data_IF_317490063576
#
_entry.id   IF_317490063576
#
_cell.length_a   1.000
_cell.length_b   1.000
_cell.length_c   1.000
_cell.angle_alpha   90.00
_cell.angle_beta   90.00
_cell.angle_gamma   90.00
#
_symmetry.space_group_name_H-M   'P 1'
#
loop_
_entity.id
_entity.type
_entity.pdbx_description
1 polymer ?
#
# COMPACT_ATOMS: atom_id res chain seq x y z
N UNK A 1 60.91 1.46 23.62
CA UNK A 1 59.68 0.09 23.58
C UNK A 1 58.05 0.77 23.95
N UNK A 2 58.16 2.02 25.54
CA UNK A 2 57.05 2.22 26.10
C UNK A 2 55.80 3.75 25.31
N UNK A 3 56.79 4.67 24.64
CA UNK A 3 55.89 5.64 24.63
C UNK A 3 55.30 5.65 22.87
N UNK A 4 55.14 4.81 22.17
CA UNK A 4 54.70 4.34 21.05
C UNK A 4 52.92 4.04 21.58
N UNK A 5 53.12 3.28 22.05
CA UNK A 5 51.13 2.51 22.78
C UNK A 5 50.78 3.65 22.92
N UNK A 6 51.10 4.82 24.09
CA UNK A 6 50.46 5.99 24.47
C UNK A 6 50.24 7.41 22.84
N UNK A 7 50.50 6.87 22.57
CA UNK A 7 50.34 7.80 21.20
C UNK A 7 49.22 7.74 20.05
N UNK A 8 49.10 6.37 20.46
CA UNK A 8 47.81 5.46 19.30
C UNK A 8 46.76 5.08 20.37
N UNK A 9 46.89 5.28 21.82
CA UNK A 9 45.34 5.52 22.85
C UNK A 9 44.95 6.47 22.82
N UNK A 10 45.71 7.56 22.61
CA UNK A 10 44.80 9.05 22.62
C UNK A 10 44.52 9.55 21.25
N UNK A 11 44.60 9.11 19.70
CA UNK A 11 44.33 8.97 18.56
C UNK A 11 43.05 8.44 18.43
N UNK A 12 42.47 7.15 19.02
CA UNK A 12 41.85 6.27 19.05
C UNK A 12 40.56 6.67 20.05
N UNK A 13 40.63 7.71 21.20
CA UNK A 13 39.61 7.98 22.25
C UNK A 13 39.60 9.50 21.52
N UNK A 14 40.21 10.13 21.06
CA UNK A 14 40.03 11.25 19.56
C UNK A 14 38.64 11.13 18.88
N UNK A 15 39.09 9.80 18.14
CA UNK A 15 38.25 9.38 16.85
C UNK A 15 36.87 9.04 17.36
N UNK A 16 37.01 8.47 18.54
CA UNK A 16 35.30 7.75 19.16
C UNK A 16 35.18 9.04 19.44
N UNK A 17 35.66 10.23 20.05
CA UNK A 17 34.83 10.92 20.56
C UNK A 17 34.12 11.95 19.71
N UNK A 18 34.69 12.14 18.60
CA UNK A 18 34.31 12.45 17.63
C UNK A 18 33.44 12.28 16.30
N UNK A 19 33.14 10.62 16.65
CA UNK A 19 31.91 10.10 16.53
C UNK A 19 30.78 10.13 17.25
N UNK A 20 30.94 9.96 18.32
CA UNK A 20 30.00 10.29 19.29
C UNK A 20 29.41 11.61 19.72
N UNK A 21 30.52 12.89 19.16
CA UNK A 21 29.69 14.12 19.08
C UNK A 21 28.41 14.24 17.80
N UNK A 22 29.09 13.58 16.76
CA UNK A 22 28.64 13.46 15.59
C UNK A 22 26.92 12.83 15.49
N UNK A 23 26.85 11.53 16.20
CA UNK A 23 25.40 11.09 16.62
C UNK A 23 24.55 12.00 17.95
N UNK A 24 25.55 12.81 18.62
CA UNK A 24 24.13 13.66 19.37
C UNK A 24 23.78 14.61 18.62
N UNK A 25 24.47 15.45 17.93
CA UNK A 25 24.23 16.71 16.85
C UNK A 25 23.07 16.20 15.71
N UNK A 26 22.87 14.94 15.85
CA UNK A 26 21.84 15.01 14.83
C UNK A 26 20.40 13.87 15.62
N UNK A 27 20.79 14.63 17.15
CA UNK A 27 19.19 14.53 17.75
C UNK A 27 18.76 15.72 18.14
N UNK A 28 18.40 16.53 17.06
CA UNK A 28 17.25 17.31 16.94
C UNK A 28 16.30 16.77 18.00
N UNK A 29 15.63 17.64 18.89
CA UNK A 29 14.47 17.14 19.39
C UNK A 29 13.01 17.58 18.78
N UNK A 30 12.52 16.85 18.36
CA UNK A 30 11.47 16.67 17.29
C UNK A 30 10.27 17.31 18.56
N UNK A 31 9.99 19.02 18.40
CA UNK A 31 8.82 19.55 18.76
C UNK A 31 7.41 18.80 19.09
N UNK A 32 7.48 17.57 18.89
CA UNK A 32 5.46 17.27 18.36
C UNK A 32 4.72 17.01 19.38
N UNK A 33 4.43 18.08 19.81
CA UNK A 33 2.67 18.39 20.39
C UNK A 33 2.12 16.90 20.58
N UNK A 34 1.79 16.44 21.97
CA UNK A 34 0.80 15.37 22.16
C UNK A 34 -0.39 15.70 21.23
N UNK A 35 -1.19 14.67 20.64
CA UNK A 35 -2.90 14.86 20.43
C UNK A 35 -3.39 14.58 21.24
N UNK A 36 -4.04 15.51 21.92
CA UNK A 36 -5.55 15.37 22.79
C UNK A 36 -5.92 14.34 22.80
N UNK A 37 -6.61 13.48 24.09
CA UNK A 37 -7.01 12.58 24.30
C UNK A 37 -8.80 13.38 23.92
N UNK A 38 -9.71 12.20 23.67
CA UNK A 38 -11.21 12.31 24.05
C UNK A 38 -11.87 13.01 22.57
N UNK A 39 -12.63 12.24 22.43
CA UNK A 39 -13.84 11.63 22.47
C UNK A 39 -14.50 10.36 21.98
N UNK A 40 -15.05 9.15 23.45
CA UNK A 40 -15.76 8.18 23.03
C UNK A 40 -16.99 9.46 22.55
N UNK A 41 -17.69 8.44 21.93
CA UNK A 41 -19.64 8.86 21.78
C UNK A 41 -20.08 7.75 22.19
N UNK A 42 -20.68 7.05 23.08
CA UNK A 42 -21.59 5.84 23.38
C UNK A 42 -23.27 6.35 22.77
N UNK A 43 -23.17 5.32 21.42
CA UNK A 43 -25.24 4.83 21.11
C UNK A 43 -25.02 3.70 21.43
N UNK A 44 -25.45 2.78 22.60
CA UNK A 44 -26.87 2.09 23.43
C UNK A 44 -27.81 2.43 22.78
N UNK A 45 -28.01 0.79 23.04
CA UNK A 45 -28.84 -0.66 22.69
C UNK A 45 -30.03 -0.39 23.04
N UNK A 46 -30.70 -0.25 22.47
CA UNK A 46 -32.61 -0.77 22.76
C UNK A 46 -33.65 -1.86 21.87
N UNK A 47 -34.10 -2.17 22.65
CA UNK A 47 -34.49 -3.58 21.95
C UNK A 47 -35.75 -3.96 21.54
N UNK A 48 -36.05 -4.73 20.44
CA UNK A 48 -36.90 -6.02 20.15
C UNK A 48 -38.80 -5.20 20.67
N UNK A 49 -39.29 -5.75 19.53
CA UNK A 49 -40.63 -6.82 19.68
C UNK A 49 -41.37 -6.87 18.30
N UNK A 50 -41.18 -8.18 18.19
CA UNK A 50 -42.42 -9.08 16.89
C UNK A 50 -43.61 -8.14 16.38
N UNK A 51 -43.61 -8.74 14.94
CA UNK A 51 -45.16 -9.50 14.59
C UNK A 51 -45.95 -8.47 14.04
N UNK A 52 -46.02 -9.46 12.80
CA UNK A 52 -47.53 -10.23 12.35
C UNK A 52 -47.97 -10.37 10.91
N UNK A 53 -47.23 -11.41 10.30
CA UNK A 53 -48.58 -12.67 9.42
C UNK A 53 -48.84 -11.93 8.22
N UNK A 54 -48.65 -13.21 7.35
CA UNK A 54 -49.38 -13.50 6.34
C UNK A 54 -50.07 -12.40 5.22
N UNK A 55 -49.67 -12.73 3.35
CA UNK A 55 -49.85 -14.07 3.13
C UNK A 55 -49.22 -14.56 1.41
N UNK A 56 -48.41 -15.18 0.95
CA UNK A 56 -48.51 -16.01 0.21
C UNK A 56 -49.09 -15.53 -1.58
N UNK A 57 -48.31 -15.97 -2.37
CA UNK A 57 -48.27 -16.39 -3.53
C UNK A 57 -47.07 -16.97 -4.36
N UNK A 58 -46.43 -18.54 -4.24
CA UNK A 58 -45.50 -18.86 -4.99
C UNK A 58 -46.02 -19.68 -6.21
N UNK A 59 -45.36 -20.20 -6.95
CA UNK A 59 -45.13 -20.05 -8.32
C UNK A 59 -45.09 -21.16 -9.29
N UNK A 60 -44.69 -21.58 -10.10
CA UNK A 60 -43.64 -22.78 -10.77
C UNK A 60 -42.73 -22.30 -11.54
N UNK A 61 -41.44 -22.88 -10.54
CA UNK A 61 -40.34 -23.24 -10.68
C UNK A 61 -39.75 -22.88 -12.00
N UNK A 62 -38.33 -22.59 -12.18
CA UNK A 62 -37.71 -23.32 -13.51
C UNK A 62 -36.07 -23.60 -12.05
N UNK A 63 -35.75 -24.96 -12.08
CA UNK A 63 -34.49 -24.82 -11.00
C UNK A 63 -33.01 -24.70 -11.58
N UNK A 64 -32.47 -24.38 -10.63
CA UNK A 64 -30.61 -24.74 -9.79
C UNK A 64 -29.73 -23.94 -10.85
N UNK A 65 -29.29 -23.03 -9.85
CA UNK A 65 -27.80 -22.60 -10.04
C UNK A 65 -27.97 -21.43 -8.81
N UNK A 66 -29.05 -20.92 -7.73
CA UNK A 66 -28.78 -19.83 -7.19
C UNK A 66 -27.77 -20.30 -5.68
N UNK A 67 -27.17 -20.95 -5.75
CA UNK A 67 -26.93 -21.48 -4.18
C UNK A 67 -25.23 -20.53 -3.60
N UNK A 68 -24.64 -19.99 -4.81
CA UNK A 68 -23.86 -19.13 -4.50
C UNK A 68 -23.98 -17.85 -3.88
N UNK A 69 -25.13 -17.48 -5.23
CA UNK A 69 -25.36 -15.42 -5.12
C UNK A 69 -26.13 -14.99 -3.63
N UNK A 70 -26.62 -16.17 -3.03
CA UNK A 70 -27.53 -15.74 -1.81
C UNK A 70 -26.92 -14.84 -0.02
N UNK A 71 -25.42 -15.11 -0.29
CA UNK A 71 -24.42 -14.60 0.68
C UNK A 71 -24.44 -13.09 0.57
N UNK A 72 -24.80 -11.96 -0.29
CA UNK A 72 -24.24 -11.12 -0.73
C UNK A 72 -25.04 -9.90 -0.89
N UNK A 73 -26.19 -10.37 -0.57
CA UNK A 73 -27.70 -9.74 -0.66
C UNK A 73 -27.94 -8.04 0.87
N UNK A 74 -27.24 -8.17 1.89
CA UNK A 74 -27.12 -7.79 2.86
C UNK A 74 -26.15 -6.42 3.21
N UNK A 75 -25.28 -6.26 2.04
CA UNK A 75 -24.49 -4.70 2.19
C UNK A 75 -25.67 -3.65 1.40
N UNK A 76 -26.12 -2.78 2.21
CA UNK A 76 -26.91 -1.33 1.60
C UNK A 76 -25.74 -0.70 0.65
N UNK A 77 -26.11 -1.47 -0.48
CA UNK A 77 -25.95 -0.42 -1.81
C UNK A 77 -26.18 1.19 -0.90
N UNK A 78 -24.82 1.73 -0.42
CA UNK A 78 -25.14 2.80 0.16
C UNK A 78 -24.61 3.80 -1.23
N UNK A 79 -25.49 3.86 -2.62
CA UNK A 79 -25.87 4.44 -3.80
C UNK A 79 -26.14 5.80 -3.61
N UNK A 80 -25.70 7.27 -4.07
CA UNK A 80 -26.20 8.29 -4.54
C UNK A 80 -27.65 8.77 -3.97
N UNK A 81 -28.40 9.68 -3.22
CA UNK A 81 -29.68 9.55 -2.43
C UNK A 81 -30.40 9.68 -3.86
N UNK A 82 -31.35 9.24 -4.40
CA UNK A 82 -32.10 9.38 -5.40
C UNK A 82 -32.55 11.54 -5.47
N UNK A 83 -32.25 11.71 -4.12
CA UNK A 83 -32.47 13.84 -4.03
C UNK A 83 -30.96 14.00 -4.34
N UNK A 84 -29.88 13.18 -3.96
CA UNK A 84 -28.84 13.72 -4.93
C UNK A 84 -28.44 13.99 -6.07
N UNK A 85 -29.95 14.45 -6.88
CA UNK A 85 -29.61 14.69 -8.76
C UNK A 85 -29.34 15.75 -8.53
N UNK A 86 -27.68 16.37 -9.25
CA UNK A 86 -26.97 17.57 -9.05
C UNK A 86 -28.12 17.62 -10.72
N UNK A 87 -28.88 18.79 -10.37
CA UNK A 87 -29.89 19.29 -11.98
C UNK A 87 -28.70 20.49 -12.18
N UNK A 88 -27.74 20.61 -11.67
CA UNK A 88 -26.84 21.63 -12.47
C UNK A 88 -26.79 21.59 -13.83
N UNK A 89 -26.00 22.09 -14.64
CA UNK A 89 -25.56 21.92 -15.81
C UNK A 89 -24.12 20.92 -15.74
N UNK A 90 -24.49 19.33 -16.66
CA UNK A 90 -23.25 18.56 -16.86
C UNK A 90 -21.99 19.27 -17.52
N UNK A 91 -21.35 20.02 -17.01
CA UNK A 91 -19.80 20.84 -17.61
C UNK A 91 -19.32 20.13 -17.56
N UNK A 92 -18.83 19.18 -18.88
CA UNK A 92 -17.47 18.24 -19.36
C UNK A 92 -16.67 18.80 -18.60
N UNK A 93 -15.85 18.43 -17.58
CA UNK A 93 -14.21 18.50 -17.85
C UNK A 93 -13.44 18.49 -18.88
N UNK A 94 -12.89 19.12 -19.38
CA UNK A 94 -12.00 18.56 -20.88
C UNK A 94 -10.87 17.97 -20.79
N UNK A 95 -10.97 16.69 -21.24
CA UNK A 95 -9.79 15.86 -21.74
C UNK A 95 -8.68 16.39 -22.13
N UNK A 96 -7.23 16.17 -21.29
CA UNK A 96 -6.34 16.96 -21.65
C UNK A 96 -5.43 15.84 -21.96
N UNK A 97 -3.94 16.50 -22.59
CA UNK A 97 -3.49 15.67 -22.82
C UNK A 97 -2.70 15.10 -21.27
N UNK A 98 -2.62 15.43 -20.55
CA UNK A 98 -2.50 15.06 -19.54
C UNK A 98 -3.06 14.02 -18.50
N UNK A 99 -4.69 14.28 -18.65
CA UNK A 99 -5.24 12.96 -18.29
C UNK A 99 -5.25 11.67 -19.40
N UNK A 100 -4.44 11.44 -20.31
CA UNK A 100 -4.49 10.40 -21.28
C UNK A 100 -3.21 9.74 -21.11
N UNK A 101 -2.06 10.96 -20.63
CA UNK A 101 -0.72 10.47 -19.50
C UNK A 101 -1.03 9.75 -18.09
N UNK A 102 -1.74 10.22 -17.60
CA UNK A 102 -1.99 9.68 -15.77
C UNK A 102 -3.24 8.40 -16.41
N UNK A 103 -3.79 8.45 -17.56
CA UNK A 103 -5.12 6.97 -17.27
C UNK A 103 -3.81 5.76 -18.11
N UNK A 104 -3.04 6.14 -19.00
CA UNK A 104 -1.86 5.11 -19.30
C UNK A 104 -1.35 4.79 -18.36
N UNK A 105 -0.13 5.11 -17.53
CA UNK A 105 0.23 5.63 -16.13
C UNK A 105 -1.20 4.05 -15.01
N UNK A 106 -1.86 5.18 -14.57
CA UNK A 106 -2.63 3.66 -13.94
C UNK A 106 -3.04 2.41 -14.63
N UNK A 107 -3.00 2.64 -15.91
CA UNK A 107 -3.18 1.03 -17.04
C UNK A 107 -2.02 0.23 -16.43
N UNK A 108 -1.36 1.18 -16.60
CA UNK A 108 0.20 -0.10 -16.48
C UNK A 108 0.49 -0.72 -14.61
N UNK A 109 0.07 0.58 -13.95
CA UNK A 109 -0.07 0.38 -12.55
C UNK A 109 -1.15 -0.71 -12.26
N UNK A 110 -2.48 -0.89 -12.64
CA UNK A 110 -2.84 -1.63 -13.11
C UNK A 110 -2.42 -3.10 -13.32
N UNK A 111 -2.43 -3.46 -14.35
CA UNK A 111 -1.94 -4.84 -14.74
C UNK A 111 -0.70 -5.17 -14.10
N UNK A 112 0.36 -4.25 -13.35
CA UNK A 112 1.51 -4.89 -12.66
C UNK A 112 0.99 -5.46 -10.94
N UNK A 113 -0.33 -4.66 -10.72
CA UNK A 113 -1.08 -5.52 -9.33
C UNK A 113 -1.94 -6.80 -9.59
N UNK A 114 -1.86 -6.73 -11.41
CA UNK A 114 -3.05 -7.99 -11.52
C UNK A 114 -1.52 -9.23 -11.54
N UNK A 115 -0.69 -9.00 -12.60
CA UNK A 115 0.62 -9.60 -12.34
C UNK A 115 0.96 -10.14 -11.23
N UNK A 116 1.19 -9.01 -10.25
CA UNK A 116 1.65 -9.70 -8.35
C UNK A 116 0.65 -10.30 -8.23
N UNK A 117 -1.23 -10.32 -7.82
CA UNK A 117 -2.11 -11.00 -7.79
C UNK A 117 -2.06 -12.74 -7.67
N UNK A 118 -1.37 -12.37 -9.17
CA UNK A 118 -1.32 -14.11 -9.68
C UNK A 118 0.26 -14.80 -9.74
N UNK A 119 1.03 -14.13 -8.73
CA UNK A 119 2.14 -14.32 -8.85
C UNK A 119 2.91 -14.80 -9.68
N UNK A 120 2.85 -13.80 -10.63
CA UNK A 120 3.57 -13.63 -12.21
C UNK A 120 4.89 -12.59 -12.56
N UNK A 121 6.23 -13.46 -11.51
CA UNK A 121 7.24 -12.39 -11.82
C UNK A 121 7.55 -12.19 -13.23
N UNK A 122 7.96 -12.54 -14.27
CA UNK A 122 7.93 -12.81 -14.88
C UNK A 122 7.12 -11.45 -16.66
N UNK A 123 6.12 -11.35 -16.16
CA UNK A 123 5.59 -10.33 -16.48
C UNK A 123 5.01 -9.09 -15.52
N UNK A 124 5.58 -9.26 -14.55
CA UNK A 124 5.93 -8.24 -13.57
C UNK A 124 7.26 -7.35 -14.13
N UNK A 125 8.17 -8.09 -14.53
CA UNK A 125 9.40 -7.66 -15.21
C UNK A 125 9.37 -7.28 -16.29
N UNK A 126 8.32 -7.43 -17.58
CA UNK A 126 7.98 -7.29 -18.56
C UNK A 126 7.33 -5.65 -18.52
N UNK A 127 6.79 -5.63 -17.64
CA UNK A 127 5.78 -4.17 -17.38
C UNK A 127 6.17 -3.12 -16.77
N UNK A 128 7.39 -3.53 -16.03
CA UNK A 128 7.78 -2.43 -15.48
C UNK A 128 8.87 -2.01 -16.30
N UNK A 129 9.73 -2.98 -16.98
CA UNK A 129 10.58 -2.26 -18.61
C UNK A 129 9.46 -1.72 -19.10
N UNK A 130 8.34 -1.58 -19.65
CA UNK A 130 7.35 -0.80 -20.07
C UNK A 130 7.29 0.28 -19.51
N UNK A 131 6.56 0.22 -17.79
CA UNK A 131 6.72 1.39 -17.52
C UNK A 131 7.75 2.53 -17.12
N UNK A 132 8.87 1.92 -17.25
CA UNK A 132 10.45 3.19 -17.01
C UNK A 132 10.53 3.77 -18.13
N UNK A 133 9.87 3.15 -19.52
CA UNK A 133 10.53 3.67 -20.30
C UNK A 133 9.93 4.43 -21.28
N UNK A 134 8.01 4.65 -20.60
CA UNK A 134 6.96 5.51 -20.81
C UNK A 134 6.92 6.35 -19.58
N UNK A 135 7.49 6.09 -18.09
CA UNK A 135 7.67 7.18 -17.26
C UNK A 135 8.99 6.99 -16.40
N UNK A 136 10.01 8.00 -17.36
CA UNK A 136 11.10 7.72 -16.84
C UNK A 136 11.22 8.46 -15.57
N UNK A 137 10.17 9.35 -15.45
CA UNK A 137 10.65 10.60 -13.90
C UNK A 137 10.74 9.77 -12.37
N UNK A 138 9.78 8.78 -12.65
CA UNK A 138 8.57 8.27 -11.53
C UNK A 138 9.57 8.54 -9.77
N UNK A 139 8.88 9.81 -9.75
CA UNK A 139 9.20 10.68 -8.13
C UNK A 139 8.73 9.62 -7.12
N UNK A 140 7.89 8.73 -7.28
CA UNK A 140 7.07 7.61 -5.87
C UNK A 140 8.08 6.12 -6.30
N UNK A 141 9.59 6.10 -7.20
CA UNK A 141 9.82 5.43 -7.07
C UNK A 141 9.30 3.48 -7.20
N UNK A 142 8.03 3.86 -7.96
CA UNK A 142 6.86 2.43 -7.66
C UNK A 142 7.64 1.17 -8.35
N UNK A 143 8.43 1.78 -9.60
CA UNK A 143 9.25 0.25 -10.42
C UNK A 143 10.31 -0.04 -9.72
N UNK A 144 10.78 0.51 -8.55
CA UNK A 144 12.11 -0.39 -7.81
C UNK A 144 11.51 -1.35 -7.23
N UNK A 145 10.43 -0.88 -6.59
CA UNK A 145 9.32 -1.93 -5.40
C UNK A 145 8.90 -2.93 -5.93
N UNK A 146 8.26 -2.58 -7.39
CA UNK A 146 8.06 -3.55 -8.23
C UNK A 146 8.65 -4.75 -8.78
N UNK A 147 10.21 -4.23 -9.18
CA UNK A 147 11.46 -5.16 -9.63
C UNK A 147 11.69 -5.83 -8.43
N UNK A 148 11.76 -5.30 -7.49
CA UNK A 148 12.25 -6.37 -6.42
C UNK A 148 10.70 -7.14 -5.95
N UNK A 149 9.45 -7.07 -6.09
CA UNK A 149 8.80 -8.27 -6.09
C UNK A 149 8.37 -9.14 -6.91
N UNK A 150 9.19 -8.76 -8.58
CA UNK A 150 9.10 -9.72 -9.77
C UNK A 150 10.00 -10.79 -8.98
N UNK A 151 11.91 -10.00 -8.66
CA UNK A 151 12.55 -11.06 -8.01
C UNK A 151 12.54 -11.74 -7.58
N UNK A 152 11.46 -11.36 -6.07
CA UNK A 152 10.68 -12.89 -4.99
C UNK A 152 10.53 -13.75 -5.50
N UNK A 153 9.34 -13.55 -6.94
CA UNK A 153 8.58 -14.08 -7.27
C UNK A 153 9.25 -15.26 -8.03
N UNK A 154 9.88 -14.89 -8.83
CA UNK A 154 10.97 -15.47 -9.88
C UNK A 154 12.12 -16.50 -9.22
N UNK A 155 12.83 -15.94 -8.46
CA UNK A 155 13.84 -16.84 -7.64
C UNK A 155 13.74 -16.35 -6.17
N UNK A 156 12.92 -17.04 -5.55
CA UNK A 156 12.71 -16.70 -4.25
C UNK A 156 14.19 -17.33 -3.07
N UNK A 157 14.55 -16.51 -2.16
CA UNK A 157 15.97 -17.05 -1.86
C UNK A 157 16.41 -16.18 -1.03
N UNK A 158 17.61 -16.03 -0.57
CA UNK A 158 18.49 -14.96 0.48
C UNK A 158 19.07 -14.01 -0.45
N UNK A 159 19.18 -13.97 -1.27
CA UNK A 159 19.21 -12.69 -2.43
C UNK A 159 18.35 -11.84 -2.79
N UNK A 160 16.72 -12.40 -2.65
CA UNK A 160 15.97 -11.98 -3.46
C UNK A 160 15.18 -11.00 -1.50
N UNK A 161 15.06 -11.83 -0.83
CA UNK A 161 15.23 -11.39 0.66
C UNK A 161 15.51 -10.13 1.14
N UNK A 162 17.14 -10.03 1.10
CA UNK A 162 18.22 -9.34 1.85
C UNK A 162 17.94 -7.82 0.73
N UNK A 163 17.65 -8.08 -0.52
CA UNK A 163 17.29 -6.99 -1.96
C UNK A 163 15.91 -6.29 -1.17
N UNK A 164 14.92 -7.39 -1.21
CA UNK A 164 13.58 -6.93 -0.26
C UNK A 164 14.14 -5.76 1.03
N UNK A 165 14.99 -6.15 2.28
CA UNK A 165 14.76 -5.71 3.24
C UNK A 165 15.52 -4.41 3.14
N UNK A 166 16.86 -4.19 2.33
CA UNK A 166 17.27 -2.98 1.93
C UNK A 166 16.08 -1.84 1.31
N UNK A 167 15.25 -2.22 0.39
CA UNK A 167 14.30 -1.81 -0.22
C UNK A 167 13.50 -1.05 0.85
N UNK A 168 13.33 -1.91 1.60
CA UNK A 168 11.96 -1.72 3.01
C UNK A 168 12.77 -0.95 3.79
N UNK A 169 13.51 -1.08 4.15
CA UNK A 169 14.86 0.25 4.95
C UNK A 169 14.60 1.85 4.98
N UNK A 170 15.08 1.43 2.86
CA UNK A 170 15.09 2.98 2.57
C UNK A 170 13.83 3.61 1.72
N UNK A 171 12.78 2.95 1.59
CA UNK A 171 11.88 3.42 0.80
C UNK A 171 10.27 3.97 1.63
N UNK A 172 10.65 4.40 2.99
CA UNK A 172 9.87 4.16 3.44
C UNK A 172 8.29 4.83 3.39
N UNK A 173 8.41 5.90 2.50
CA UNK A 173 6.95 6.66 1.95
C UNK A 173 6.09 5.85 1.05
N UNK A 174 7.40 4.60 0.38
CA UNK A 174 6.38 4.05 -0.85
C UNK A 174 5.14 3.10 -0.61
N UNK A 175 4.32 3.49 -1.59
CA UNK A 175 2.52 2.51 -1.43
C UNK A 175 2.89 0.96 -1.21
N UNK A 176 4.21 0.84 -2.33
CA UNK A 176 4.79 -0.91 -2.77
C UNK A 176 5.27 -1.34 -1.48
N UNK A 177 5.69 -0.72 -0.38
CA UNK A 177 6.29 -0.94 0.70
C UNK A 177 5.93 -2.06 1.33
N UNK A 178 4.46 -1.94 1.57
CA UNK A 178 3.57 -3.39 1.69
C UNK A 178 3.65 -4.57 1.65
N UNK A 179 3.45 -4.55 0.22
CA UNK A 179 3.17 -5.44 -1.18
C UNK A 179 4.85 -5.97 -0.59
N UNK A 180 6.14 -5.61 -0.75
CA UNK A 180 7.10 -5.79 -0.83
C UNK A 180 7.44 -6.70 0.76
N UNK A 181 6.94 -6.27 1.84
CA UNK A 181 7.07 -7.23 3.42
C UNK A 181 5.61 -8.06 2.79
N UNK A 182 4.78 -8.42 2.44
CA UNK A 182 4.05 -9.29 2.33
C UNK A 182 4.36 -10.72 1.72
N UNK A 183 5.16 -10.32 0.30
CA UNK A 183 5.19 -11.22 -0.73
C UNK A 183 7.00 -11.74 -0.71
N UNK A 184 7.82 -11.10 0.10
CA UNK A 184 9.14 -11.22 0.00
C UNK A 184 9.64 -11.39 1.60
N UNK A 185 8.80 -10.97 2.66
CA UNK A 185 9.61 -11.11 3.66
C UNK A 185 9.23 -12.05 4.75
N UNK A 186 7.10 -11.68 4.57
CA UNK A 186 6.50 -12.99 4.96
C UNK A 186 5.87 -13.98 4.63
N UNK A 187 5.65 -13.70 2.89
CA UNK A 187 5.08 -15.21 2.64
C UNK A 187 5.73 -15.94 1.72
N UNK A 188 7.17 -16.13 2.48
CA UNK A 188 7.80 -17.07 1.91
C UNK A 188 7.59 -18.87 2.89
#
# INVERSE_FOLDING_TARGET
MRSTRRRWAVAALALLGGALWLVDRSREPDGRRPPSSRQEASQEETPREAASRRTTSEPPALAGSAQLAAAALDLAVIGPSPDDRHDGPAHPHPITPRHLEMQHENGLIALLNDAMSARNGARMRELVHEYRRTHPGDPSRLQDGYEIIAGCLEAPGEASRAAAEGYYAEHRASTVRRFVRAICLEGG
#
